data_IF_568164446070
#
_entry.id   IF_568164446070
#
_cell.length_a   1.000
_cell.length_b   1.000
_cell.length_c   1.000
_cell.angle_alpha   90.00
_cell.angle_beta   90.00
_cell.angle_gamma   90.00
#
_symmetry.space_group_name_H-M   'P 1'
#
loop_
_entity.id
_entity.type
_entity.pdbx_description
1 polymer ?
#
# COMPACT_ATOMS: atom_id res chain seq x y z
N UNK A 1 -15.07 -0.30 5.87
CA UNK A 1 -15.26 -1.26 4.96
C UNK A 1 -14.07 -0.87 3.67
N UNK A 2 -13.97 0.03 3.92
CA UNK A 2 -12.31 1.03 2.98
C UNK A 2 -11.06 0.37 3.65
N UNK A 3 -11.04 0.25 4.73
CA UNK A 3 -9.75 -0.51 5.33
C UNK A 3 -9.36 -2.04 5.21
N UNK A 4 -10.84 -2.62 4.38
CA UNK A 4 -9.94 -3.95 4.09
C UNK A 4 -9.86 -4.56 2.56
N UNK A 5 -10.41 -3.42 1.94
CA UNK A 5 -10.02 -3.60 0.46
C UNK A 5 -8.94 -2.57 0.22
N UNK A 6 -8.38 -2.19 0.75
CA UNK A 6 -6.88 -1.34 0.89
C UNK A 6 -5.83 -2.62 1.67
N UNK A 7 -6.36 -3.17 2.56
CA UNK A 7 -5.60 -4.20 2.99
C UNK A 7 -5.20 -5.24 1.60
N UNK A 8 -6.40 -6.09 1.10
CA UNK A 8 -6.95 -6.76 0.26
C UNK A 8 -6.11 -6.48 -1.34
N UNK A 9 -5.94 -4.85 -1.41
CA UNK A 9 -5.41 -4.74 -2.69
C UNK A 9 -3.82 -4.92 -2.26
N UNK A 10 -2.98 -4.22 -1.18
CA UNK A 10 -1.63 -4.27 -0.85
C UNK A 10 -1.17 -5.84 -1.04
N UNK A 11 -2.03 -6.44 -0.52
CA UNK A 11 -1.49 -8.04 -0.10
C UNK A 11 -1.73 -8.43 -1.26
N UNK A 12 -2.44 -8.15 -2.76
CA UNK A 12 -2.75 -9.03 -3.90
C UNK A 12 -1.16 -8.16 -5.32
N UNK A 13 -1.38 -7.05 -4.77
CA UNK A 13 -0.36 -6.24 -5.20
C UNK A 13 1.21 -6.36 -5.19
N UNK A 14 1.20 -6.69 -3.95
CA UNK A 14 2.47 -7.01 -3.06
C UNK A 14 2.92 -8.46 -3.73
N UNK A 15 1.66 -9.47 -3.92
CA UNK A 15 1.88 -10.71 -4.09
C UNK A 15 2.41 -10.61 -5.89
N UNK A 16 1.84 -10.04 -6.39
CA UNK A 16 2.00 -9.78 -7.95
C UNK A 16 3.62 -9.62 -8.07
N UNK A 17 4.01 -8.20 -7.49
CA UNK A 17 5.11 -7.73 -7.83
C UNK A 17 6.57 -8.79 -7.28
N UNK A 18 6.42 -9.22 -6.15
CA UNK A 18 6.80 -10.61 -5.77
C UNK A 18 7.20 -11.69 -6.90
N UNK A 19 5.78 -12.27 -7.61
CA UNK A 19 6.03 -13.17 -8.55
C UNK A 19 6.26 -12.96 -9.91
N UNK A 20 6.85 -11.23 -9.88
CA UNK A 20 7.47 -10.92 -11.67
C UNK A 20 8.87 -10.69 -11.06
N UNK A 21 9.16 -10.36 -9.84
CA UNK A 21 10.54 -9.93 -9.43
C UNK A 21 10.94 -11.50 -9.02
N UNK A 22 9.93 -12.55 -9.09
CA UNK A 22 10.71 -14.48 -9.00
C UNK A 22 11.16 -14.69 -9.94
N UNK A 23 10.40 -14.29 -11.09
CA UNK A 23 10.12 -14.77 -12.51
C UNK A 23 11.24 -14.26 -13.65
N UNK A 24 11.90 -13.15 -13.13
CA UNK A 24 12.80 -11.97 -13.65
C UNK A 24 14.34 -11.90 -13.39
N UNK A 25 14.09 -12.44 -12.00
CA UNK A 25 15.31 -12.16 -10.89
C UNK A 25 16.78 -12.65 -11.29
N UNK A 26 16.88 -13.33 -12.60
CA UNK A 26 18.10 -13.75 -13.57
C UNK A 26 18.68 -13.06 -14.69
N UNK A 27 17.63 -11.83 -14.80
CA UNK A 27 17.90 -10.53 -16.20
C UNK A 27 18.23 -9.15 -15.08
N UNK A 28 18.10 -9.43 -13.97
CA UNK A 28 18.54 -7.88 -13.06
C UNK A 28 19.25 -7.89 -12.38
N UNK A 29 19.93 -6.19 -12.61
CA UNK A 29 21.34 -6.14 -11.77
C UNK A 29 20.98 -6.24 -10.32
N UNK A 30 22.38 -6.29 -9.71
CA UNK A 30 22.32 -6.52 -8.19
C UNK A 30 21.75 -5.40 -7.38
N UNK A 31 21.91 -4.36 -8.13
CA UNK A 31 21.81 -2.90 -7.45
C UNK A 31 19.96 -2.65 -7.69
N UNK A 32 19.75 -3.11 -8.74
CA UNK A 32 17.83 -2.75 -8.90
C UNK A 32 17.14 -3.76 -8.21
N UNK A 33 17.76 -5.10 -7.82
CA UNK A 33 16.93 -5.86 -7.07
C UNK A 33 17.30 -5.55 -5.81
N UNK A 34 18.13 -4.94 -5.12
CA UNK A 34 17.98 -4.22 -3.65
C UNK A 34 17.09 -3.16 -3.87
N UNK A 35 17.53 -2.05 -4.66
CA UNK A 35 16.17 -1.06 -4.56
C UNK A 35 14.92 -1.84 -5.00
N UNK A 36 14.71 -2.58 -5.71
CA UNK A 36 13.22 -3.03 -5.83
C UNK A 36 13.03 -3.09 -4.04
N UNK A 37 13.52 -4.46 -3.74
CA UNK A 37 13.11 -5.23 -2.79
C UNK A 37 13.00 -4.19 -0.87
N UNK A 38 13.80 -3.34 -1.38
CA UNK A 38 13.73 -2.03 -0.14
C UNK A 38 12.47 -1.16 -0.11
N UNK A 39 12.21 -0.88 -1.60
CA UNK A 39 10.92 0.32 -2.05
C UNK A 39 9.98 -0.93 -1.40
N UNK A 40 9.63 -2.25 -2.51
CA UNK A 40 8.55 -2.68 -1.90
C UNK A 40 8.33 -3.18 -0.49
N UNK A 41 9.03 -4.11 0.02
CA UNK A 41 8.93 -3.90 1.54
C UNK A 41 8.80 -2.81 2.47
N UNK A 42 9.23 -1.69 1.95
CA UNK A 42 9.09 -0.35 2.62
C UNK A 42 7.47 -0.21 2.62
N UNK A 43 7.32 -0.13 1.05
CA UNK A 43 5.73 0.88 1.02
C UNK A 43 4.52 -0.23 1.44
N UNK A 44 5.12 -1.52 1.15
CA UNK A 44 3.64 -2.43 1.28
C UNK A 44 3.43 -2.55 3.15
N UNK A 45 5.02 -2.22 3.70
CA UNK A 45 4.88 -2.76 5.65
C UNK A 45 3.75 -1.39 6.08
N UNK A 46 4.14 -0.12 4.92
CA UNK A 46 3.92 1.34 5.82
C UNK A 46 2.36 1.38 5.54
N UNK A 47 1.83 0.51 4.36
CA UNK A 47 0.02 0.76 4.63
C UNK A 47 -0.66 -0.53 5.41
N UNK A 48 0.09 -1.57 5.41
CA UNK A 48 -0.32 -2.67 6.45
C UNK A 48 -0.38 -1.96 7.73
N UNK A 49 1.02 -1.10 7.98
CA UNK A 49 1.36 -0.34 9.53
C UNK A 49 0.41 0.93 9.64
N UNK A 50 -0.29 1.14 8.52
CA UNK A 50 -0.79 2.16 8.87
C UNK A 50 -2.46 1.70 9.90
N UNK A 51 -2.68 0.52 9.00
CA UNK A 51 -4.13 0.07 8.62
C UNK A 51 -4.29 -0.85 10.48
N UNK A 52 -2.93 -1.24 10.41
CA UNK A 52 -2.86 -1.49 12.30
C UNK A 52 -3.40 -0.85 13.18
N UNK A 53 -2.09 0.61 12.62
CA UNK A 53 -1.99 1.55 14.16
C UNK A 53 -3.85 2.11 14.14
N UNK A 54 -4.09 2.42 13.17
CA UNK A 54 -5.95 2.69 12.71
C UNK A 54 -7.01 2.03 13.72
N UNK A 55 -6.77 0.11 13.41
CA UNK A 55 -7.25 -0.54 13.67
C UNK A 55 -7.11 -0.58 15.60
N UNK A 56 -6.26 -0.46 15.83
CA UNK A 56 -5.22 -0.91 17.18
C UNK A 56 -4.91 0.27 17.86
N UNK A 57 -5.56 0.96 17.89
CA UNK A 57 -5.57 2.89 18.43
C UNK A 57 -5.12 2.95 20.46
N UNK A 58 -5.71 1.76 20.73
CA UNK A 58 -5.16 1.80 22.29
C UNK A 58 -3.82 1.60 22.47
N UNK A 59 -3.39 0.83 21.44
CA UNK A 59 -2.16 -0.01 21.90
C UNK A 59 -0.78 0.28 20.80
N UNK A 60 0.03 1.34 20.94
CA UNK A 60 0.96 1.32 19.74
C UNK A 60 1.72 0.44 19.83
N UNK A 61 2.07 -0.78 20.79
CA UNK A 61 2.96 -1.36 21.02
C UNK A 61 2.80 -2.77 20.03
N UNK A 62 0.97 -3.11 20.33
CA UNK A 62 0.59 -4.33 19.62
C UNK A 62 0.47 -3.62 17.94
N UNK A 63 0.16 -2.81 17.95
CA UNK A 63 0.21 -2.36 16.14
C UNK A 63 1.36 -2.27 15.66
N UNK A 64 2.51 -1.71 16.27
CA UNK A 64 3.86 -2.00 15.85
C UNK A 64 4.56 -3.22 15.74
N UNK A 65 4.03 -4.27 16.72
CA UNK A 65 4.58 -6.19 16.25
C UNK A 65 4.25 -6.52 15.41
N UNK A 66 2.58 -6.31 15.27
CA UNK A 66 2.09 -7.19 14.07
C UNK A 66 2.22 -6.06 12.50
N UNK A 67 2.79 -4.85 12.80
CA UNK A 67 3.24 -4.37 11.60
C UNK A 67 4.94 -4.95 11.31
N UNK A 68 5.80 -4.88 12.34
CA UNK A 68 7.19 -5.17 11.68
C UNK A 68 6.94 -6.57 11.76
N UNK A 69 6.27 -7.11 12.11
CA UNK A 69 6.13 -9.23 11.87
C UNK A 69 5.83 -9.17 10.64
N UNK A 70 5.09 -8.12 10.12
CA UNK A 70 4.15 -8.05 8.59
C UNK A 70 5.55 -7.83 7.50
N UNK A 71 6.13 -6.74 8.06
CA UNK A 71 7.13 -6.33 7.22
C UNK A 71 8.49 -7.20 7.04
N UNK A 72 8.96 -7.95 8.07
CA UNK A 72 9.89 -8.86 8.26
C UNK A 72 9.33 -9.77 7.20
N UNK A 73 8.38 -10.78 7.33
CA UNK A 73 7.96 -11.62 6.44
C UNK A 73 8.08 -11.19 5.25
N UNK A 74 7.18 -10.05 4.76
CA UNK A 74 7.61 -9.91 3.16
C UNK A 74 8.92 -9.34 2.66
N UNK A 75 9.43 -8.40 3.56
CA UNK A 75 11.13 -8.05 3.61
C UNK A 75 12.03 -9.59 3.02
N UNK A 76 11.32 -10.63 3.88
CA UNK A 76 12.10 -12.11 3.94
C UNK A 76 11.66 -12.66 2.47
N UNK A 77 10.72 -12.70 2.23
CA UNK A 77 9.93 -13.07 0.74
C UNK A 77 10.31 -13.03 -0.48
N UNK A 78 10.62 -11.50 -0.47
CA UNK A 78 11.55 -10.42 -1.80
C UNK A 78 13.11 -10.91 -1.53
N UNK A 79 13.48 -10.79 -0.46
CA UNK A 79 14.71 -11.13 -0.55
C UNK A 79 15.36 -12.83 -0.82
N UNK A 80 14.57 -13.65 -0.46
CA UNK A 80 15.18 -14.76 -0.69
C UNK A 80 15.45 -15.61 -1.76
N UNK A 81 14.74 -15.46 -3.02
CA UNK A 81 15.29 -15.59 -4.37
C UNK A 81 16.52 -14.34 -4.77
N UNK A 82 17.37 -13.74 -4.19
CA UNK A 82 17.88 -12.99 -4.92
C UNK A 82 19.68 -12.97 -4.58
N UNK A 83 19.71 -12.63 -2.95
CA UNK A 83 20.57 -13.00 -2.57
C UNK A 83 20.63 -12.32 -0.92
N UNK A 84 21.68 -12.70 0.14
CA UNK A 84 21.75 -12.68 1.68
C UNK A 84 21.36 -11.04 1.63
N UNK A 85 22.20 -10.13 1.07
CA UNK A 85 22.19 -8.82 1.22
C UNK A 85 20.96 -8.05 1.01
N UNK A 86 20.52 -8.55 -0.82
CA UNK A 86 18.91 -7.95 -0.48
C UNK A 86 17.82 -8.52 0.17
N UNK A 87 17.71 -9.44 1.04
CA UNK A 87 17.22 -10.30 2.04
C UNK A 87 17.52 -9.16 3.14
N UNK A 88 18.64 -8.92 3.81
CA UNK A 88 18.80 -7.72 4.86
C UNK A 88 18.31 -6.88 4.61
N UNK A 89 18.71 -5.75 3.42
CA UNK A 89 17.59 -4.86 3.45
C UNK A 89 16.70 -4.54 3.22
N UNK A 90 15.77 -5.82 1.99
CA UNK A 90 14.32 -5.77 2.46
C UNK A 90 13.60 -5.65 3.29
N UNK A 91 14.34 -6.71 4.69
CA UNK A 91 13.69 -6.76 6.18
C UNK A 91 13.89 -5.46 6.84
N UNK A 92 15.08 -5.14 6.51
CA UNK A 92 15.47 -3.49 7.40
C UNK A 92 15.00 -2.83 6.84
N UNK A 93 14.12 -2.53 5.54
CA UNK A 93 13.12 -1.39 5.38
C UNK A 93 11.84 -2.11 5.28
N UNK A 94 11.39 -2.83 5.46
CA UNK A 94 10.00 -3.59 5.85
C UNK A 94 9.95 -3.46 7.59
N UNK A 95 10.62 -3.61 8.45
CA UNK A 95 10.72 -3.17 9.46
C UNK A 95 10.47 -1.61 9.69
N UNK A 96 11.46 -0.76 9.25
CA UNK A 96 11.46 0.49 9.42
C UNK A 96 9.81 1.08 8.87
N UNK A 97 9.39 0.58 7.41
CA UNK A 97 8.39 1.22 6.88
C UNK A 97 7.50 0.83 7.54
N UNK A 98 6.50 -0.53 8.66
CA UNK A 98 6.09 -1.07 9.40
C UNK A 98 5.86 -0.32 10.60
N UNK A 99 6.99 0.46 11.45
CA UNK A 99 7.27 1.60 12.70
C UNK A 99 6.43 2.29 12.05
N UNK A 100 7.25 3.05 11.01
CA UNK A 100 6.40 4.12 10.65
C UNK A 100 5.17 4.71 10.24
N UNK A 101 4.38 3.59 9.59
CA UNK A 101 3.03 3.23 9.20
C UNK A 101 2.46 3.10 10.58
N UNK A 102 2.86 1.85 11.40
CA UNK A 102 1.53 2.41 12.78
C UNK A 102 1.96 3.54 13.75
N UNK A 103 2.83 4.18 13.83
CA UNK A 103 2.85 5.56 14.24
C UNK A 103 1.82 6.43 13.89
N UNK A 104 1.94 6.54 12.40
CA UNK A 104 0.82 7.24 11.30
C UNK A 104 -0.12 7.49 11.84
N UNK A 105 -0.66 5.87 11.97
CA UNK A 105 -2.37 5.15 12.26
C UNK A 105 -2.68 5.86 13.37
N UNK A 106 -1.69 5.50 14.88
CA UNK A 106 -1.92 5.76 15.83
C UNK A 106 -2.38 7.42 16.35
N UNK A 107 -1.49 8.36 15.61
CA UNK A 107 -1.84 9.71 15.65
C UNK A 107 -2.60 10.21 14.79
N UNK A 108 -3.07 9.53 14.02
CA UNK A 108 -4.21 10.39 13.51
C UNK A 108 -5.82 10.39 13.45
N UNK A 109 -6.19 11.59 13.91
CA UNK A 109 -7.94 12.09 13.93
C UNK A 109 -8.61 11.03 13.33
N UNK A 110 -9.72 10.37 14.16
CA UNK A 110 -10.80 9.51 13.42
C UNK A 110 -11.36 9.99 12.01
N UNK A 111 -11.61 11.81 12.03
CA UNK A 111 -12.25 12.09 10.66
C UNK A 111 -11.56 12.15 9.54
N UNK A 112 -10.32 12.29 9.48
CA UNK A 112 -8.90 12.59 8.48
C UNK A 112 -8.27 10.88 8.09
N UNK A 113 -8.49 9.94 8.59
CA UNK A 113 -7.57 8.77 8.94
C UNK A 113 -8.10 8.27 6.83
N UNK A 114 -8.81 8.78 6.39
CA UNK A 114 -9.55 8.11 4.86
C UNK A 114 -8.69 8.57 4.01
N UNK A 115 -8.64 10.10 4.44
CA UNK A 115 -7.46 10.93 3.34
C UNK A 115 -6.29 10.38 3.57
N UNK A 116 -5.62 10.28 4.15
CA UNK A 116 -4.38 10.10 4.31
C UNK A 116 -3.98 8.41 3.93
N UNK A 117 -4.67 7.18 4.39
CA UNK A 117 -5.10 6.32 3.97
C UNK A 117 -5.21 5.93 2.09
N UNK A 118 -6.39 6.73 1.47
CA UNK A 118 -6.34 7.04 0.11
C UNK A 118 -5.15 7.18 -0.26
N UNK A 119 -4.23 8.58 0.52
CA UNK A 119 -3.02 9.00 -0.05
C UNK A 119 -1.83 8.01 -0.23
N UNK A 120 -1.66 6.95 1.20
CA UNK A 120 -0.88 5.98 1.00
C UNK A 120 -1.03 5.13 -0.12
N UNK A 121 -2.74 4.86 -0.73
CA UNK A 121 -2.57 3.90 -1.31
C UNK A 121 -1.95 4.08 -2.94
N UNK A 122 -2.01 5.38 -3.35
CA UNK A 122 -1.64 6.14 -4.67
C UNK A 122 -0.53 6.08 -4.26
N UNK A 123 0.46 6.62 -3.34
CA UNK A 123 2.15 6.39 -3.36
C UNK A 123 2.00 5.02 -3.35
N UNK A 124 1.54 4.01 -2.67
CA UNK A 124 1.98 2.42 -3.28
C UNK A 124 1.61 2.48 -4.71
N UNK A 125 1.06 2.55 -5.37
CA UNK A 125 0.74 2.63 -6.95
C UNK A 125 1.60 2.98 -7.69
N UNK A 126 1.85 4.37 -7.27
CA UNK A 126 3.46 5.23 -8.00
C UNK A 126 4.70 4.32 -7.77
N UNK A 127 4.72 3.79 -6.23
CA UNK A 127 5.80 3.09 -6.06
C UNK A 127 5.99 1.45 -6.73
N UNK A 128 4.98 1.11 -7.21
CA UNK A 128 5.07 -0.19 -7.88
C UNK A 128 5.29 0.19 -9.05
N UNK A 129 4.30 1.11 -9.67
CA UNK A 129 4.85 1.71 -11.05
C UNK A 129 6.14 2.11 -11.43
N UNK A 130 7.03 2.48 -10.72
CA UNK A 130 8.20 3.12 -10.60
C UNK A 130 9.40 1.85 -10.71
N UNK A 131 8.87 0.70 -9.67
CA UNK A 131 9.51 -0.65 -9.48
C UNK A 131 9.39 -1.02 -10.98
N UNK A 132 8.47 -1.29 -12.00
CA UNK A 132 7.91 -1.96 -13.54
C UNK A 132 8.35 -1.14 -14.25
N UNK A 133 8.35 0.46 -14.17
CA UNK A 133 9.48 1.16 -15.33
C UNK A 133 11.03 0.92 -15.09
N UNK A 134 11.11 0.78 -13.84
CA UNK A 134 12.49 0.13 -13.91
C UNK A 134 13.16 -0.82 -13.68
N UNK A 135 12.40 -2.37 -14.12
CA UNK A 135 12.59 -3.19 -14.70
C UNK A 135 12.39 -3.47 -15.96
N UNK A 136 11.64 -2.41 -16.82
CA UNK A 136 11.40 -1.98 -18.50
C UNK A 136 12.82 -1.66 -18.66
N UNK A 137 13.57 -0.08 -17.74
CA UNK A 137 14.44 0.27 -18.45
C UNK A 137 15.88 -0.34 -18.30
N UNK A 138 15.71 -1.47 -17.37
CA UNK A 138 16.99 -2.41 -17.31
C UNK A 138 17.16 -3.48 -18.29
N UNK A 139 15.89 -3.78 -18.48
CA UNK A 139 15.64 -4.83 -19.88
C UNK A 139 16.01 -4.18 -20.81
N UNK A 140 15.12 -3.11 -21.42
CA UNK A 140 15.62 -2.18 -22.64
C UNK A 140 17.18 -2.02 -22.60
N UNK A 141 17.95 -1.70 -21.79
CA UNK A 141 19.38 -1.57 -22.18
C UNK A 141 20.08 -2.64 -21.98
N UNK A 142 19.74 -3.98 -22.10
CA UNK A 142 20.16 -5.30 -22.17
C UNK A 142 19.61 -5.75 -23.67
N UNK A 143 18.77 -5.29 -24.21
CA UNK A 143 17.80 -5.96 -25.27
C UNK A 143 18.35 -5.02 -26.27
N UNK A 144 19.24 -4.75 -26.58
CA UNK A 144 19.88 -3.97 -28.35
C UNK A 144 19.07 -5.08 -29.08
N UNK A 145 18.13 -4.31 -29.89
CA UNK A 145 17.42 -4.61 -31.43
C UNK A 145 16.75 -5.69 -31.26
N UNK A 146 15.70 -5.73 -30.73
CA UNK A 146 14.42 -6.47 -31.35
C UNK A 146 12.88 -5.97 -31.38
N UNK A 147 12.29 -5.27 -32.14
CA UNK A 147 10.84 -4.51 -32.49
C UNK A 147 9.60 -5.27 -30.97
N UNK A 148 9.60 -3.04 -30.91
CA UNK A 148 8.56 -2.73 -30.63
C UNK A 148 7.58 -3.83 -30.48
N UNK A 149 6.96 -3.80 -29.25
CA UNK A 149 5.44 -3.67 -28.50
C UNK A 149 5.78 -4.35 -27.20
N UNK A 150 5.44 -3.39 -25.71
CA UNK A 150 5.45 -3.43 -24.86
C UNK A 150 4.35 -4.21 -24.30
N UNK A 151 4.65 -5.50 -23.41
CA UNK A 151 3.68 -6.70 -22.99
C UNK A 151 3.19 -5.90 -21.63
N UNK A 152 3.44 -4.89 -21.39
CA UNK A 152 2.94 -3.92 -19.97
C UNK A 152 2.23 -3.41 -19.97
N UNK A 153 1.57 -2.95 -21.11
CA UNK A 153 0.41 -2.35 -20.95
C UNK A 153 -0.71 -2.34 -19.92
N UNK A 154 -1.13 -3.96 -20.53
CA UNK A 154 -2.63 -4.31 -19.12
C UNK A 154 -1.97 -4.03 -17.99
N UNK A 155 -1.12 -4.27 -17.33
CA UNK A 155 -0.58 -3.98 -15.81
C UNK A 155 -0.59 -2.41 -15.45
N UNK A 156 -0.21 -1.65 -16.40
CA UNK A 156 -0.36 -0.08 -15.81
C UNK A 156 -2.12 -0.01 -15.91
N UNK A 157 -2.92 -0.35 -17.30
CA UNK A 157 -4.08 0.22 -16.84
C UNK A 157 -4.89 -0.68 -15.67
N UNK A 158 -4.11 -2.13 -15.23
CA UNK A 158 -4.77 -2.45 -14.18
C UNK A 158 -4.75 -1.79 -12.54
N UNK A 159 -3.42 -1.00 -12.70
CA UNK A 159 -3.01 -0.09 -11.44
C UNK A 159 -3.80 0.98 -11.68
N UNK A 160 -4.29 1.99 -12.94
CA UNK A 160 -5.09 2.42 -12.92
C UNK A 160 -6.79 2.51 -12.77
N UNK A 161 -7.11 1.61 -13.31
CA UNK A 161 -8.73 0.72 -12.73
C UNK A 161 -8.75 0.87 -11.21
N UNK A 162 -7.52 0.39 -10.46
CA UNK A 162 -7.45 -0.14 -9.14
C UNK A 162 -7.67 1.52 -8.51
N UNK A 163 -7.20 2.17 -8.90
CA UNK A 163 -6.73 3.64 -8.36
C UNK A 163 -8.55 4.20 -8.54
N UNK A 164 -8.88 4.35 -9.72
CA UNK A 164 -10.66 5.06 -9.87
C UNK A 164 -11.60 4.06 -8.93
N UNK A 165 -11.52 2.77 -8.57
CA UNK A 165 -12.01 2.43 -7.89
C UNK A 165 -12.23 2.33 -6.46
N UNK A 166 -10.90 2.59 -5.76
CA UNK A 166 -10.85 3.28 -4.58
C UNK A 166 -11.14 4.65 -3.83
N UNK A 167 -10.98 5.44 -5.23
CA UNK A 167 -11.38 7.04 -5.52
C UNK A 167 -12.92 7.16 -5.37
N UNK A 168 -13.41 6.15 -6.11
CA UNK A 168 -14.93 5.82 -6.01
C UNK A 168 -15.45 5.60 -4.67
N UNK A 169 -15.17 4.54 -4.08
CA UNK A 169 -15.36 4.40 -3.00
C UNK A 169 -15.01 4.61 -1.47
N UNK A 170 -14.36 5.76 -1.60
CA UNK A 170 -14.10 6.95 -0.81
C UNK A 170 -14.80 7.96 -1.49
N UNK A 171 -15.03 8.33 -2.12
CA UNK A 171 -16.43 9.44 -2.79
C UNK A 171 -17.60 9.02 -1.93
N UNK A 172 -18.05 7.23 -2.46
CA UNK A 172 -19.42 7.51 -1.53
C UNK A 172 -19.46 7.01 -0.56
N UNK A 173 -18.56 6.39 0.48
CA UNK A 173 -18.71 6.25 1.38
C UNK A 173 -18.37 8.15 2.63
N UNK A 174 -17.89 8.81 1.63
CA UNK A 174 -17.68 10.12 2.22
C UNK A 174 -19.24 10.99 2.21
N UNK A 175 -20.08 10.35 0.87
CA UNK A 175 -20.93 11.01 0.77
C UNK A 175 -22.28 10.05 1.72
N UNK A 176 -22.21 9.29 2.32
CA UNK A 176 -23.50 8.48 3.24
C UNK A 176 -23.36 9.08 4.37
N UNK A 177 -21.43 9.56 4.45
CA UNK A 177 -21.51 9.90 6.63
C UNK A 177 -21.78 11.62 6.52
N UNK A 178 -21.83 12.34 5.18
CA UNK A 178 -22.21 13.40 4.95
C UNK A 178 -24.22 13.89 5.34
N UNK A 179 -24.86 12.57 4.58
CA UNK A 179 -26.25 12.68 4.98
C UNK A 179 -26.71 12.15 6.53
N UNK A 180 -25.98 11.32 7.31
CA UNK A 180 -25.63 10.37 8.19
C UNK A 180 -25.84 11.75 9.23
N UNK A 181 -24.89 12.51 9.27
CA UNK A 181 -25.06 13.33 10.12
C UNK A 181 -26.05 14.46 10.07
N UNK A 182 -26.67 15.19 9.11
CA UNK A 182 -27.76 15.74 8.64
C UNK A 182 -29.16 15.54 9.40
N UNK A 183 -29.30 14.05 8.90
CA UNK A 183 -30.55 13.56 9.88
C UNK A 183 -30.46 13.48 10.87
N UNK A 184 -29.38 13.15 12.01
CA UNK A 184 -29.08 12.97 13.34
C UNK A 184 -29.17 14.70 13.74
N UNK A 185 -28.71 15.06 12.97
CA UNK A 185 -28.62 16.84 13.51
C UNK A 185 -30.58 17.48 13.70
N UNK A 186 -30.56 16.88 12.54
CA UNK A 186 -32.54 17.46 12.39
C UNK A 186 -33.56 16.48 13.09
N UNK A 187 -33.28 15.38 13.19
CA UNK A 187 -33.90 14.74 14.41
C UNK A 187 -33.44 15.41 16.17
N UNK A 188 -32.45 15.43 16.15
CA UNK A 188 -32.38 16.35 17.90
C UNK A 188 -33.10 17.58 17.98
N UNK A 189 -32.77 18.44 16.86
CA UNK A 189 -33.78 19.58 16.48
C UNK A 189 -35.28 19.30 17.02
N UNK A 190 -35.96 18.01 16.43
CA UNK A 190 -37.06 17.77 16.59
C UNK A 190 -37.81 17.63 17.48
N UNK A 191 -36.65 16.71 18.58
CA UNK A 191 -36.75 16.09 20.02
C UNK A 191 -37.12 17.41 21.33
N UNK A 192 -36.40 18.00 20.75
CA UNK A 192 -36.50 19.67 21.62
C UNK A 192 -37.33 20.63 21.33
N UNK A 193 -37.81 20.51 20.61
CA UNK A 193 -39.35 21.29 20.50
C UNK A 193 -40.84 20.72 20.94
N UNK A 194 -40.80 19.31 21.39
CA UNK A 194 -41.80 18.61 21.53
C UNK A 194 -41.96 18.44 22.54
N UNK A 195 -41.09 19.51 23.70
CA UNK A 195 -40.53 19.12 25.60
C UNK A 195 -41.02 20.26 25.80
N UNK A 196 -41.79 21.31 24.66
CA UNK A 196 -42.02 22.56 25.36
C UNK A 196 -43.53 22.78 25.04
#
# INVERSE_FOLDING_TARGET
MILTVSALLVLIYSGICLWKVYRNRNSLGNMTRMTIAMVLGMISSLDIGLIAGVVFKSDLSLSTIIAMSFGFIVGFLVGKPTNLLVTVEGVAAGIMGGMMGAMLGVMLPHDNFRFILVFLDILFILSVLSIVFLINTELETKKDNSNLFPHSYPWIITSVISTIIIFTFAHLETASVGDNNQKNREQHHHQTMDEK
#
